data_IF_864959510400
#
_entry.id   IF_864959510400
#
_cell.length_a   1.000
_cell.length_b   1.000
_cell.length_c   1.000
_cell.angle_alpha   90.00
_cell.angle_beta   90.00
_cell.angle_gamma   90.00
#
_symmetry.space_group_name_H-M   'P 1'
#
loop_
_entity.id
_entity.type
_entity.pdbx_description
1 polymer ?
#
# COMPACT_ATOMS: atom_id res chain seq x y z
N UNK A 1 6.27 -17.22 -9.52
CA UNK A 1 6.71 -16.11 -10.43
C UNK A 1 5.39 -15.84 -10.11
N UNK A 2 5.00 -15.15 -9.59
CA UNK A 2 3.65 -14.47 -8.69
C UNK A 2 3.45 -12.92 -10.28
N UNK A 3 2.26 -13.05 -10.96
CA UNK A 3 2.01 -12.35 -11.89
C UNK A 3 1.76 -10.81 -11.25
N UNK A 4 2.48 -9.44 -11.34
CA UNK A 4 2.54 -8.63 -11.57
C UNK A 4 0.69 -7.85 -12.09
N UNK A 5 0.13 -8.03 -11.14
CA UNK A 5 -1.36 -7.34 -11.32
C UNK A 5 -1.83 -5.65 -11.34
N UNK A 6 -1.16 -5.55 -12.77
CA UNK A 6 -1.67 -3.75 -12.38
C UNK A 6 -3.24 -3.70 -12.82
N UNK A 7 -3.89 -3.15 -12.00
CA UNK A 7 -5.01 -2.64 -12.37
C UNK A 7 -5.73 -1.96 -11.01
N UNK A 8 -5.81 -1.31 -10.35
CA UNK A 8 -7.04 -0.60 -9.11
C UNK A 8 -7.11 -2.14 -7.99
N UNK A 9 -7.76 -1.33 -6.81
CA UNK A 9 -7.73 -2.76 -5.94
C UNK A 9 -8.90 -3.63 -6.81
N UNK A 10 -7.89 -4.73 -6.54
CA UNK A 10 -8.08 -5.87 -7.63
C UNK A 10 -9.83 -6.54 -7.41
N UNK A 11 -10.79 -6.02 -8.58
CA UNK A 11 -11.85 -6.23 -8.90
C UNK A 11 -12.51 -7.83 -8.32
N UNK A 12 -11.51 -8.59 -7.49
CA UNK A 12 -11.50 -9.94 -6.48
C UNK A 12 -11.19 -10.25 -5.69
N UNK A 13 -10.33 -8.74 -5.04
CA UNK A 13 -9.22 -9.37 -3.68
C UNK A 13 -10.77 -9.65 -2.86
N UNK A 14 -11.88 -9.57 -2.60
CA UNK A 14 -12.82 -9.73 -1.88
C UNK A 14 -12.33 -11.64 -1.94
N UNK A 15 -12.32 -12.68 -2.65
CA UNK A 15 -12.23 -14.18 -3.33
C UNK A 15 -10.75 -14.06 -2.55
N UNK A 16 -9.41 -13.51 -2.51
CA UNK A 16 -8.34 -13.74 -1.65
C UNK A 16 -8.83 -14.27 -0.30
N UNK A 17 -7.15 -15.84 -0.24
CA UNK A 17 -7.94 -15.76 1.04
C UNK A 17 -7.12 -14.93 2.38
N UNK A 18 -5.94 -14.17 1.54
CA UNK A 18 -5.65 -13.32 2.42
C UNK A 18 -5.83 -11.81 1.85
N UNK A 19 -6.09 -10.73 2.70
CA UNK A 19 -6.03 -9.15 2.04
C UNK A 19 -4.56 -8.68 2.49
N UNK A 20 -4.02 -8.87 2.01
CA UNK A 20 -2.15 -8.63 2.15
C UNK A 20 -1.46 -8.26 0.63
N UNK A 21 -1.30 -7.21 0.81
CA UNK A 21 -0.80 -6.47 -0.38
C UNK A 21 0.40 -6.00 -0.10
N UNK A 22 1.27 -5.76 -0.85
CA UNK A 22 2.79 -4.64 -1.51
C UNK A 22 2.52 -3.90 -2.52
N UNK A 23 2.91 -2.58 -2.05
CA UNK A 23 2.42 -1.78 -3.09
C UNK A 23 3.87 -1.06 -3.06
N UNK A 24 3.86 -0.80 -4.67
CA UNK A 24 4.90 -0.74 -5.04
C UNK A 24 4.80 0.85 -6.13
N UNK A 25 5.55 1.69 -4.82
CA UNK A 25 5.19 3.54 -6.14
C UNK A 25 7.03 3.37 -6.58
N UNK A 26 7.05 3.50 -7.95
CA UNK A 26 7.80 4.01 -8.87
C UNK A 26 8.39 5.37 -8.83
N UNK A 27 9.49 6.25 -8.24
CA UNK A 27 9.62 7.10 -7.78
C UNK A 27 10.37 7.89 -9.38
N UNK A 28 9.97 9.01 -9.63
CA UNK A 28 10.63 10.11 -10.35
C UNK A 28 11.53 10.73 -10.56
N UNK A 29 12.54 11.32 -11.51
CA UNK A 29 13.78 11.89 -11.10
C UNK A 29 13.11 13.22 -10.14
N UNK A 30 12.24 13.82 -9.67
CA UNK A 30 11.62 14.52 -8.64
C UNK A 30 12.18 14.21 -7.22
N UNK A 31 12.21 12.93 -7.30
CA UNK A 31 12.09 12.18 -5.77
C UNK A 31 13.42 12.88 -5.03
N UNK A 32 13.06 12.88 -3.56
CA UNK A 32 14.33 13.20 -2.81
C UNK A 32 13.84 12.76 -1.51
N UNK A 33 14.83 12.90 -0.57
CA UNK A 33 14.75 12.53 0.88
C UNK A 33 13.69 13.03 1.70
N UNK A 34 13.31 14.35 1.05
CA UNK A 34 12.25 15.11 2.14
C UNK A 34 10.93 14.99 1.28
N UNK A 35 10.67 14.50 0.52
CA UNK A 35 9.39 13.79 -0.38
C UNK A 35 8.68 12.20 0.58
N UNK A 36 9.98 11.58 0.92
CA UNK A 36 9.89 10.20 1.94
C UNK A 36 9.48 10.83 3.52
N UNK A 37 10.20 11.39 3.58
CA UNK A 37 9.87 12.19 5.19
C UNK A 37 8.77 12.85 5.48
N UNK A 38 8.11 13.53 4.18
CA UNK A 38 6.63 14.14 4.49
C UNK A 38 5.80 12.84 3.99
N UNK A 39 5.67 11.87 3.00
CA UNK A 39 4.86 10.96 3.29
C UNK A 39 5.09 10.09 4.21
N UNK A 40 5.87 9.68 4.96
CA UNK A 40 5.85 9.06 6.05
C UNK A 40 5.42 9.56 6.89
N UNK A 41 5.09 10.97 7.82
CA UNK A 41 4.24 11.94 8.48
C UNK A 41 3.39 11.80 8.23
N UNK A 42 3.00 11.53 6.94
CA UNK A 42 1.64 12.06 6.31
C UNK A 42 0.70 11.00 7.10
N UNK A 43 1.03 9.74 6.53
CA UNK A 43 0.66 8.32 7.16
C UNK A 43 1.17 7.67 8.33
N UNK A 44 1.43 7.90 8.93
CA UNK A 44 1.92 7.74 10.59
C UNK A 44 0.77 9.15 11.22
N UNK A 45 0.49 10.03 10.58
CA UNK A 45 -0.84 10.73 11.48
C UNK A 45 -2.25 11.04 11.19
N UNK A 46 -2.25 9.76 9.66
CA UNK A 46 -3.69 9.60 9.14
C UNK A 46 -4.21 8.40 10.38
N UNK A 47 -5.46 8.63 10.31
CA UNK A 47 -6.32 8.04 11.27
C UNK A 47 -6.86 6.61 10.10
N UNK A 48 -6.38 5.61 10.31
CA UNK A 48 -6.52 3.98 9.02
C UNK A 48 -7.66 3.28 9.97
N UNK A 49 -8.92 2.98 9.19
CA UNK A 49 -10.06 1.98 9.95
C UNK A 49 -9.71 0.82 9.38
N UNK A 50 -9.71 0.23 8.24
CA UNK A 50 -9.17 -1.05 8.26
C UNK A 50 -7.82 -1.69 7.60
N UNK A 51 -6.98 -0.98 7.22
CA UNK A 51 -6.06 -1.14 6.53
C UNK A 51 -4.76 -1.05 7.75
N UNK A 52 -3.74 -1.39 7.70
CA UNK A 52 -3.01 -2.15 8.98
C UNK A 52 -1.38 -1.71 8.04
N UNK A 53 -0.43 -1.40 8.50
CA UNK A 53 0.94 -2.09 8.37
C UNK A 53 1.77 -3.22 8.98
N UNK A 54 1.90 -3.94 8.47
CA UNK A 54 2.54 -5.02 9.86
C UNK A 54 4.19 -4.66 9.96
N UNK A 55 4.70 -4.46 9.16
CA UNK A 55 6.41 -3.84 9.65
C UNK A 55 6.44 -2.41 9.95
N UNK A 56 5.08 -2.00 10.21
CA UNK A 56 5.42 -0.52 10.60
C UNK A 56 5.29 0.69 9.22
N UNK A 57 5.62 1.78 9.56
CA UNK A 57 5.37 3.24 8.52
C UNK A 57 7.09 3.32 8.71
N UNK A 58 7.69 2.93 9.37
CA UNK A 58 8.97 3.92 9.94
C UNK A 58 10.08 2.88 9.27
N UNK A 59 9.53 2.20 8.06
CA UNK A 59 10.50 1.22 7.45
C UNK A 59 10.65 1.50 6.26
N UNK A 60 9.80 2.73 5.35
CA UNK A 60 9.67 2.86 4.48
C UNK A 60 11.08 3.56 4.06
N UNK A 61 11.35 2.99 2.72
CA UNK A 61 12.33 3.19 2.56
C UNK A 61 12.40 2.83 1.32
N UNK A 62 13.45 3.25 0.11
CA UNK A 62 14.06 2.72 -1.78
C UNK A 62 14.09 1.23 -1.53
N UNK A 63 14.48 0.50 -2.40
CA UNK A 63 15.05 -0.62 -2.96
C UNK A 63 15.98 -0.17 -3.16
N UNK A 64 16.92 -1.80 -3.44
CA UNK A 64 18.16 -1.48 -3.92
C UNK A 64 18.80 -0.91 -5.07
N UNK A 65 17.43 -0.86 -6.30
CA UNK A 65 17.77 -0.09 -7.09
C UNK A 65 17.29 1.80 -7.08
N UNK A 66 16.75 2.07 -6.19
CA UNK A 66 16.44 3.23 -5.54
C UNK A 66 15.47 3.62 -6.07
N UNK A 67 14.55 3.21 -7.19
CA UNK A 67 13.80 3.08 -8.22
C UNK A 67 12.16 3.26 -7.47
N UNK A 68 12.17 2.12 -6.36
CA UNK A 68 11.06 2.17 -5.50
C UNK A 68 10.33 1.92 -4.63
N UNK A 69 9.59 2.60 -3.93
CA UNK A 69 9.18 2.96 -2.64
C UNK A 69 8.21 1.29 -2.46
N UNK A 70 8.39 0.47 -0.92
CA UNK A 70 7.49 -0.66 -1.19
C UNK A 70 6.60 -0.02 0.05
N UNK A 71 5.54 -0.42 0.20
CA UNK A 71 4.73 -0.30 1.48
C UNK A 71 3.73 -1.82 1.54
N UNK A 72 4.10 -2.29 2.20
CA UNK A 72 3.33 -3.92 2.68
C UNK A 72 1.77 -3.44 3.80
N UNK A 73 0.72 -3.87 3.29
CA UNK A 73 -0.37 -3.58 3.81
C UNK A 73 -0.88 -4.47 4.13
N UNK A 74 -2.26 -4.88 5.42
CA UNK A 74 -3.04 -5.66 5.67
C UNK A 74 -4.08 -5.45 5.98
N UNK A 75 -5.25 -6.35 5.55
CA UNK A 75 -6.34 -6.18 6.79
C UNK A 75 -6.56 -7.88 7.57
N UNK A 76 -6.96 -7.12 8.69
CA UNK A 76 -7.52 -8.20 9.28
C UNK A 76 -8.61 -9.49 8.95
N UNK A 77 -8.80 -10.62 9.49
CA UNK A 77 -9.86 -11.58 9.45
C UNK A 77 -11.10 -11.31 10.00
N UNK A 78 -11.05 -10.24 11.06
CA UNK A 78 -12.05 -9.99 12.19
C UNK A 78 -12.63 -8.70 10.76
N UNK A 79 -11.55 -7.80 10.76
CA UNK A 79 -12.27 -6.47 9.70
C UNK A 79 -13.07 -7.41 8.26
N UNK A 80 -11.94 -8.03 7.81
CA UNK A 80 -12.65 -8.17 6.85
C UNK A 80 -14.03 -9.46 6.58
N UNK A 81 -14.22 -9.74 7.54
CA UNK A 81 -15.30 -10.35 7.53
C UNK A 81 -16.70 -9.62 7.94
N UNK A 82 -16.70 -7.79 8.11
CA UNK A 82 -17.55 -7.20 8.34
C UNK A 82 -17.95 -7.00 6.95
N UNK A 83 -19.66 -6.66 6.99
CA UNK A 83 -20.59 -6.25 5.95
C UNK A 83 -19.80 -5.52 4.83
N UNK A 84 -19.12 -4.28 5.43
CA UNK A 84 -18.70 -3.16 4.75
C UNK A 84 -17.42 -2.88 4.88
N UNK A 85 -16.18 -3.98 4.71
CA UNK A 85 -15.43 -4.04 4.51
C UNK A 85 -14.42 -4.04 2.72
N UNK A 86 -15.21 -3.82 2.36
CA UNK A 86 -14.77 -3.80 0.86
C UNK A 86 -14.97 -1.82 0.77
N UNK A 87 -16.05 -0.89 1.29
CA UNK A 87 -16.15 0.19 0.97
C UNK A 87 -14.86 1.02 2.48
N UNK A 88 -15.01 -0.03 3.63
CA UNK A 88 -13.81 0.51 4.35
C UNK A 88 -12.33 0.67 3.41
N UNK A 89 -12.36 -0.64 3.19
CA UNK A 89 -10.38 -1.04 2.56
C UNK A 89 -10.21 0.01 1.42
N UNK A 90 -11.95 0.32 0.26
CA UNK A 90 -11.61 1.74 -0.58
C UNK A 90 -11.19 2.85 -0.11
N UNK A 91 -11.81 3.20 1.11
CA UNK A 91 -11.86 4.61 1.11
C UNK A 91 -10.37 4.50 1.81
N UNK A 92 -9.77 4.14 2.79
CA UNK A 92 -8.54 3.61 3.39
C UNK A 92 -7.84 3.43 2.41
N UNK A 93 -7.82 3.00 0.78
CA UNK A 93 -6.71 2.64 0.06
C UNK A 93 -6.54 4.16 -0.89
N UNK A 94 -7.80 4.97 -0.77
CA UNK A 94 -7.99 5.97 -1.20
C UNK A 94 -7.18 7.33 -0.35
N UNK A 95 -7.34 6.83 0.55
CA UNK A 95 -6.66 7.81 1.88
C UNK A 95 -5.01 7.59 1.36
N UNK A 96 -4.72 6.31 1.72
CA UNK A 96 -2.93 6.12 1.41
C UNK A 96 -2.40 6.57 -0.11
N UNK A 97 -3.22 6.26 -1.29
CA UNK A 97 -3.10 7.15 -2.43
C UNK A 97 -2.72 8.33 -2.36
N UNK A 98 -3.33 8.98 -1.66
CA UNK A 98 -3.59 10.79 -1.33
C UNK A 98 -2.18 11.11 -0.56
N UNK A 99 -2.17 10.29 0.50
CA UNK A 99 -0.80 10.94 1.50
C UNK A 99 0.76 10.49 0.73
N UNK A 100 0.41 9.61 -0.19
CA UNK A 100 2.08 8.84 -1.26
C UNK A 100 2.20 9.97 -2.50
N UNK A 101 0.94 9.88 -3.75
CA UNK A 101 0.93 10.73 -4.72
C UNK A 101 1.06 11.87 -4.48
N UNK A 102 2.48 12.46 -4.65
CA UNK A 102 2.87 13.66 -4.57
C UNK A 102 3.97 13.93 -5.51
N UNK A 103 4.42 15.00 -5.92
CA UNK A 103 5.44 15.46 -7.12
C UNK A 103 6.91 14.80 -6.86
N UNK A 104 7.16 13.82 -7.54
CA UNK A 104 8.76 12.66 -7.39
C UNK A 104 7.83 10.89 -7.26
N UNK A 105 6.08 11.03 -7.00
CA UNK A 105 5.87 9.53 -7.52
C UNK A 105 5.45 9.09 -8.85
N UNK A 106 5.53 8.30 -9.65
CA UNK A 106 5.10 7.98 -10.58
C UNK A 106 3.89 6.30 -10.63
N UNK A 107 4.29 5.52 -11.46
CA UNK A 107 3.69 4.55 -11.30
C UNK A 107 3.30 3.36 -10.22
N UNK A 108 1.87 3.20 -10.02
CA UNK A 108 1.71 2.09 -8.81
C UNK A 108 1.24 1.08 -9.27
N UNK A 109 2.23 -0.06 -8.84
CA UNK A 109 1.35 -1.61 -9.28
C UNK A 109 1.35 -2.13 -7.62
N UNK A 110 1.13 -3.05 -7.35
CA UNK A 110 0.50 -4.21 -6.41
C UNK A 110 0.87 -5.46 -5.90
N UNK A 111 1.39 -6.08 -5.44
CA UNK A 111 1.27 -7.99 -5.48
C UNK A 111 0.56 -8.34 -4.30
N UNK A 112 -0.28 -9.47 -4.61
CA UNK A 112 -0.59 -9.74 -3.84
C UNK A 112 0.25 -10.85 -2.74
N UNK A 113 -0.07 -11.16 -1.70
CA UNK A 113 1.24 -12.05 -0.91
C UNK A 113 -0.01 -12.97 -0.07
N UNK A 114 0.51 -14.09 -0.69
CA UNK A 114 0.04 -14.79 0.26
C UNK A 114 1.10 -15.78 1.19
N UNK A 115 0.82 -15.63 2.39
CA UNK A 115 2.44 -16.09 3.34
C UNK A 115 1.93 -17.31 3.75
N UNK A 116 1.56 -18.10 2.91
CA UNK A 116 2.15 -19.77 3.16
C UNK A 116 3.12 -20.12 1.81
N UNK A 117 4.17 -19.70 2.07
CA UNK A 117 5.44 -20.05 1.51
C UNK A 117 6.42 -20.56 2.53
#
# INVERSE_FOLDING_TARGET
>A
MAGIHHLFPPDEFQNLPTWRFVLHFVVTPQFNDHILLQVFENLSQTKWDIIRFPDGIDQLGLNDTKEVITIPIEVSESDRSHPDSVERYEADFWKLLGNVMCDGFGDIYYEAVDWHA
#
